data_IF_519102396877
#
_entry.id   IF_519102396877
#
_cell.length_a   1.000
_cell.length_b   1.000
_cell.length_c   1.000
_cell.angle_alpha   90.00
_cell.angle_beta   90.00
_cell.angle_gamma   90.00
#
_symmetry.space_group_name_H-M   'P 1'
#
loop_
_entity.id
_entity.type
_entity.pdbx_description
1 polymer ?
#
# COMPACT_ATOMS: atom_id res chain seq x y z
N UNK A 1 -19.74 -10.95 11.49
CA UNK A 1 -19.02 -10.94 9.28
C UNK A 1 -17.46 -10.80 9.50
N UNK A 2 -16.85 -9.41 10.20
CA UNK A 2 -15.71 -9.14 10.48
C UNK A 2 -14.02 -10.19 10.22
N UNK A 3 -15.05 -11.00 11.52
CA UNK A 3 -13.72 -12.72 11.29
C UNK A 3 -13.68 -12.97 9.81
N UNK A 4 -14.72 -13.26 8.74
CA UNK A 4 -14.47 -13.96 7.40
C UNK A 4 -13.65 -12.44 6.38
N UNK A 5 -13.77 -11.33 6.83
CA UNK A 5 -12.91 -10.70 6.49
C UNK A 5 -11.79 -10.44 7.07
N UNK A 6 -11.64 -10.77 8.27
CA UNK A 6 -10.15 -10.82 8.76
C UNK A 6 -9.36 -11.88 7.75
N UNK A 7 -10.54 -12.98 8.36
CA UNK A 7 -9.39 -14.51 7.25
C UNK A 7 -9.26 -14.38 6.46
N UNK A 8 -9.72 -13.53 4.92
CA UNK A 8 -9.42 -13.53 3.93
C UNK A 8 -7.95 -12.19 4.43
N UNK A 9 -7.93 -11.01 4.74
CA UNK A 9 -6.30 -10.36 4.87
C UNK A 9 -5.61 -10.84 5.04
N UNK A 10 -5.96 -12.64 6.44
CA UNK A 10 -4.65 -12.78 6.89
C UNK A 10 -4.24 -13.94 5.93
N UNK A 11 -5.42 -14.43 4.92
CA UNK A 11 -4.98 -15.61 4.22
C UNK A 11 -4.45 -14.95 3.04
N UNK A 12 -4.58 -13.91 2.91
CA UNK A 12 -3.34 -12.86 1.55
C UNK A 12 -2.42 -12.45 2.29
N UNK A 13 -2.24 -12.42 3.31
CA UNK A 13 -1.05 -11.83 3.83
C UNK A 13 -0.06 -12.81 4.13
N UNK A 14 -0.78 -14.55 4.74
CA UNK A 14 0.25 -15.73 4.73
C UNK A 14 0.86 -16.14 3.67
N UNK A 15 0.11 -16.17 2.11
CA UNK A 15 0.42 -16.13 0.73
C UNK A 15 1.37 -15.09 0.19
N UNK A 16 1.17 -13.52 0.91
CA UNK A 16 2.42 -12.77 0.84
C UNK A 16 3.84 -13.35 1.38
N UNK A 17 3.55 -14.23 2.88
CA UNK A 17 4.55 -14.26 2.79
C UNK A 17 5.32 -15.13 2.92
N UNK A 18 4.70 -16.62 2.12
CA UNK A 18 5.13 -17.27 1.45
C UNK A 18 6.02 -17.26 0.59
N UNK A 19 5.25 -16.22 -0.59
CA UNK A 19 5.94 -15.60 -1.96
C UNK A 19 7.27 -15.05 -1.66
N UNK A 20 6.91 -14.44 -0.22
CA UNK A 20 8.20 -13.39 -0.22
C UNK A 20 9.59 -14.55 0.55
N UNK A 21 9.05 -15.74 1.53
CA UNK A 21 9.79 -16.30 1.74
C UNK A 21 11.26 -17.51 0.78
N UNK A 22 10.01 -17.69 -0.69
CA UNK A 22 10.21 -18.19 -1.65
C UNK A 22 11.11 -17.76 -2.80
N UNK A 23 10.54 -16.50 -3.65
CA UNK A 23 10.63 -15.36 -4.57
C UNK A 23 11.31 -14.00 -4.39
N UNK A 24 11.01 -13.59 -3.36
CA UNK A 24 10.91 -12.05 -3.28
C UNK A 24 11.42 -11.46 -1.91
N UNK A 25 12.58 -11.90 -1.42
CA UNK A 25 13.32 -11.33 -0.54
C UNK A 25 13.22 -9.87 -0.03
N UNK A 26 13.37 -9.37 -1.17
CA UNK A 26 13.21 -7.58 -1.18
C UNK A 26 12.19 -6.90 -0.40
N UNK A 27 10.87 -7.34 -0.87
CA UNK A 27 9.43 -7.23 -0.71
C UNK A 27 9.14 -7.49 0.93
N UNK A 28 8.39 -6.68 1.88
CA UNK A 28 8.15 -7.83 2.92
C UNK A 28 6.61 -7.90 2.68
N UNK A 29 6.55 -8.93 2.77
CA UNK A 29 5.48 -10.54 2.62
C UNK A 29 4.13 -9.33 2.72
N UNK A 30 3.23 -8.77 3.82
CA UNK A 30 2.10 -8.28 3.41
C UNK A 30 2.07 -6.58 2.32
N UNK A 31 3.33 -6.13 1.55
CA UNK A 31 3.13 -5.91 0.38
C UNK A 31 2.35 -6.51 -0.68
N UNK A 32 3.53 -7.97 -0.72
CA UNK A 32 3.00 -8.95 -1.62
C UNK A 32 1.22 -9.53 -1.24
N UNK A 33 1.17 -10.07 -0.09
CA UNK A 33 -0.43 -9.76 0.30
C UNK A 33 -1.00 -8.95 -0.22
N UNK A 34 -1.24 -7.39 -0.17
CA UNK A 34 -1.86 -6.45 -0.75
C UNK A 34 -1.99 -6.47 -2.28
N UNK A 35 -0.89 -7.03 -2.84
CA UNK A 35 -1.00 -6.75 -4.63
C UNK A 35 -1.75 -8.24 -4.49
N UNK A 36 -1.78 -9.50 -4.08
CA UNK A 36 -2.31 -10.37 -4.40
C UNK A 36 -3.87 -10.11 -4.20
N UNK A 37 -3.91 -9.74 -3.29
CA UNK A 37 -5.46 -9.34 -2.56
C UNK A 37 -6.17 -8.25 -3.84
N UNK A 38 -5.25 -6.96 -4.39
CA UNK A 38 -6.01 -6.54 -4.75
C UNK A 38 -6.04 -7.07 -6.51
N UNK A 39 -5.25 -8.18 -6.87
CA UNK A 39 -5.38 -8.45 -8.34
C UNK A 39 -6.42 -9.31 -8.08
N UNK A 40 -6.55 -10.23 -6.92
CA UNK A 40 -8.14 -10.92 -6.95
C UNK A 40 -8.80 -10.32 -6.85
N UNK A 41 -9.67 -9.35 -6.48
CA UNK A 41 -10.27 -8.32 -6.48
C UNK A 41 -10.44 -7.69 -7.96
N UNK A 42 -9.59 -7.16 -8.47
CA UNK A 42 -10.00 -7.17 -10.22
C UNK A 42 -10.51 -8.03 -10.84
N UNK A 43 -9.77 -9.27 -10.85
CA UNK A 43 -10.71 -10.37 -10.96
C UNK A 43 -12.33 -10.18 -10.83
N UNK A 44 -12.34 -10.23 -9.28
CA UNK A 44 -13.78 -10.55 -9.11
C UNK A 44 -14.65 -8.99 -9.68
N UNK A 45 -14.22 -8.00 -9.58
CA UNK A 45 -14.75 -6.85 -10.01
C UNK A 45 -15.40 -6.20 -8.84
N UNK A 46 -15.76 -6.99 -7.26
CA UNK A 46 -16.36 -6.35 -6.24
C UNK A 46 -15.54 -6.55 -4.78
N UNK A 47 -15.95 -5.48 -3.71
CA UNK A 47 -15.45 -5.45 -2.66
C UNK A 47 -16.25 -6.24 -1.85
N UNK A 48 -16.46 -7.33 -1.10
CA UNK A 48 -17.14 -7.88 -0.22
C UNK A 48 -17.64 -7.04 1.37
N UNK A 49 -18.56 -7.05 1.05
CA UNK A 49 -18.77 -6.12 2.87
C UNK A 49 -18.14 -6.66 4.08
N UNK A 50 -17.99 -7.40 4.06
CA UNK A 50 -16.91 -8.03 5.22
C UNK A 50 -15.48 -7.93 5.12
N UNK A 51 -14.83 -8.04 4.16
CA UNK A 51 -14.03 -7.29 3.65
C UNK A 51 -13.77 -6.29 4.02
N UNK A 52 -14.28 -5.32 3.64
CA UNK A 52 -14.44 -3.32 3.81
C UNK A 52 -14.21 -3.57 5.63
N UNK A 53 -15.53 -4.05 6.33
CA UNK A 53 -15.78 -3.82 7.55
C UNK A 53 -14.39 -4.40 7.94
N UNK A 54 -13.84 -5.40 8.16
CA UNK A 54 -12.42 -6.10 8.44
C UNK A 54 -11.33 -5.04 8.77
N UNK A 55 -10.93 -4.13 7.14
CA UNK A 55 -10.58 -3.36 6.39
C UNK A 55 -10.34 -1.81 7.37
N UNK A 56 -11.94 -1.67 7.79
CA UNK A 56 -11.75 -0.14 8.34
C UNK A 56 -11.64 -0.35 9.87
N UNK A 57 -12.03 -1.54 10.63
CA UNK A 57 -12.02 -1.52 11.57
C UNK A 57 -10.30 -1.95 11.86
N UNK A 58 -9.38 -2.37 10.98
CA UNK A 58 -7.63 -2.07 11.37
C UNK A 58 -7.40 -0.66 11.08
N UNK A 59 -7.91 -0.10 9.99
CA UNK A 59 -7.93 1.07 9.54
C UNK A 59 -7.67 2.07 10.94
N UNK A 60 -8.72 1.94 12.27
CA UNK A 60 -8.64 2.64 13.54
C UNK A 60 -7.21 2.51 13.88
N UNK A 61 -6.65 1.38 13.85
CA UNK A 61 -5.60 0.66 14.53
C UNK A 61 -4.44 1.13 14.03
N UNK A 62 -4.29 2.13 12.68
CA UNK A 62 -3.39 2.39 12.08
C UNK A 62 -2.28 3.33 12.91
N UNK A 63 -2.67 4.20 13.12
CA UNK A 63 -1.76 4.91 14.73
C UNK A 63 -0.88 3.93 15.28
N UNK A 64 -1.41 3.01 15.79
CA UNK A 64 -0.53 2.28 16.44
C UNK A 64 0.26 1.32 15.76
N UNK A 65 -0.11 1.36 14.32
CA UNK A 65 0.89 0.85 13.15
C UNK A 65 2.20 1.12 13.29
N UNK A 66 1.89 3.17 13.03
CA UNK A 66 3.05 3.98 12.79
C UNK A 66 4.04 4.36 13.67
N UNK A 67 3.61 3.50 15.06
CA UNK A 67 4.65 3.67 16.43
C UNK A 67 5.73 3.16 16.09
N UNK A 68 6.09 2.15 15.42
CA UNK A 68 7.58 1.41 15.09
C UNK A 68 8.14 1.95 14.02
N UNK A 69 7.92 2.61 13.00
CA UNK A 69 8.27 3.34 11.76
C UNK A 69 9.04 4.60 13.27
N UNK A 70 7.87 5.64 13.89
CA UNK A 70 8.32 6.76 14.76
C UNK A 70 9.20 6.46 15.13
N UNK A 71 8.82 4.86 16.27
CA UNK A 71 10.24 4.78 17.16
C UNK A 71 11.49 4.84 16.29
N UNK A 72 11.71 4.48 15.12
CA UNK A 72 13.07 4.33 14.51
C UNK A 72 13.35 5.69 14.03
N UNK A 73 12.33 6.55 13.83
CA UNK A 73 13.11 7.74 13.50
C UNK A 73 14.06 8.80 14.83
N UNK A 74 13.35 8.22 15.87
CA UNK A 74 13.76 8.77 17.87
C UNK A 74 15.06 8.24 17.25
N UNK A 75 15.34 7.21 17.29
CA UNK A 75 16.34 6.07 17.59
C UNK A 75 17.83 6.54 16.35
N UNK A 76 17.09 6.76 15.00
CA UNK A 76 18.46 7.70 14.55
C UNK A 76 18.13 9.28 14.53
N UNK A 77 17.59 9.86 15.56
CA UNK A 77 17.65 11.66 15.37
C UNK A 77 18.71 12.07 15.38
N UNK A 78 20.13 11.55 15.78
CA UNK A 78 21.17 12.04 15.52
C UNK A 78 22.00 12.24 14.16
N UNK A 79 21.32 11.26 13.60
CA UNK A 79 22.23 10.82 12.16
C UNK A 79 21.20 11.41 10.97
N UNK A 80 20.13 11.73 11.96
CA UNK A 80 18.90 12.56 10.37
C UNK A 80 19.25 14.31 10.65
N UNK A 81 19.93 14.70 12.10
CA UNK A 81 19.99 15.59 12.19
C UNK A 81 21.16 16.09 11.23
N UNK A 82 22.21 15.57 11.15
CA UNK A 82 23.62 15.59 10.46
C UNK A 82 23.32 15.64 9.32
N UNK A 83 22.39 14.98 8.16
CA UNK A 83 22.09 14.57 7.00
C UNK A 83 21.22 15.26 6.83
N UNK A 84 20.12 16.19 7.38
CA UNK A 84 18.96 17.01 7.53
C UNK A 84 18.58 17.51 5.69
N UNK A 85 19.48 18.31 5.56
CA UNK A 85 19.46 18.81 4.04
C UNK A 85 19.27 17.85 2.98
N UNK A 86 20.24 16.74 3.13
CA UNK A 86 20.49 15.73 2.25
C UNK A 86 18.66 15.30 2.39
N UNK A 87 18.21 14.59 3.38
CA UNK A 87 16.75 14.05 3.48
C UNK A 87 15.98 14.70 3.89
N UNK A 88 15.78 16.16 4.30
CA UNK A 88 14.60 17.14 3.36
C UNK A 88 14.83 17.47 1.74
N UNK A 89 15.78 17.21 1.32
CA UNK A 89 16.09 17.12 -0.01
C UNK A 89 15.68 15.74 -1.24
N UNK A 90 15.68 14.84 -0.42
CA UNK A 90 15.32 13.42 -0.96
C UNK A 90 13.75 13.43 -0.70
N UNK A 91 13.49 13.59 0.54
CA UNK A 91 12.05 13.52 0.55
C UNK A 91 11.18 14.58 -0.10
N UNK A 92 11.40 15.95 -0.71
CA UNK A 92 10.88 16.75 -1.23
C UNK A 92 10.70 16.11 -2.57
N UNK A 93 11.67 15.84 -2.98
CA UNK A 93 12.03 15.92 -4.54
C UNK A 93 11.55 14.11 -5.09
N UNK A 94 11.24 13.10 -3.76
CA UNK A 94 10.39 12.12 -4.52
C UNK A 94 9.24 11.99 -4.49
N UNK A 95 8.92 13.12 -3.43
CA UNK A 95 6.97 13.27 -2.83
C UNK A 95 6.71 13.99 -4.32
N UNK A 96 7.98 15.65 -4.56
CA UNK A 96 6.91 15.55 -5.81
C UNK A 96 7.46 14.71 -7.13
N UNK A 97 7.87 14.07 -6.90
CA UNK A 97 8.35 13.19 -8.50
C UNK A 97 7.10 12.26 -8.08
N UNK A 98 6.69 11.58 -7.17
CA UNK A 98 5.61 10.73 -6.95
C UNK A 98 4.17 11.00 -7.11
N UNK A 99 3.75 12.37 -6.98
CA UNK A 99 2.89 12.66 -7.10
C UNK A 99 2.75 13.52 -8.46
N UNK A 100 3.88 14.21 -9.29
CA UNK A 100 3.60 14.19 -10.55
C UNK A 100 3.19 12.55 -11.29
N UNK A 101 3.88 11.80 -11.12
CA UNK A 101 3.83 10.48 -11.79
C UNK A 101 2.48 9.89 -11.97
N UNK A 102 2.25 9.68 -10.25
CA UNK A 102 0.78 9.86 -10.07
C UNK A 102 -0.35 10.28 -10.59
N UNK A 103 -0.63 11.35 -10.83
CA UNK A 103 -1.34 12.21 -11.42
C UNK A 103 -0.95 12.43 -13.08
N UNK A 104 -0.02 12.04 -13.90
CA UNK A 104 -0.09 12.02 -15.32
C UNK A 104 -0.65 10.30 -14.88
N UNK A 105 -0.87 9.11 -14.60
CA UNK A 105 -0.93 7.68 -14.36
C UNK A 105 -2.63 7.80 -14.52
N UNK A 106 -2.79 8.49 -13.47
CA UNK A 106 -4.49 8.52 -13.18
C UNK A 106 -5.09 9.70 -14.63
N UNK A 107 -4.45 10.92 -15.07
CA UNK A 107 -4.66 11.27 -16.03
C UNK A 107 -4.81 10.33 -17.42
N UNK A 108 -4.32 9.54 -17.22
CA UNK A 108 -3.55 8.68 -18.70
C UNK A 108 -4.88 7.46 -18.28
N UNK A 109 -5.22 7.10 -17.27
CA UNK A 109 -5.84 6.19 -17.11
C UNK A 109 -7.59 6.61 -16.97
N UNK A 110 -8.30 7.58 -16.85
CA UNK A 110 -9.40 8.38 -16.92
C UNK A 110 -9.24 8.56 -18.39
N UNK A 111 -8.60 9.30 -19.16
CA UNK A 111 -8.61 9.33 -20.56
C UNK A 111 -8.94 7.86 -21.50
N UNK A 112 -8.00 6.79 -20.97
CA UNK A 112 -8.36 5.46 -21.60
C UNK A 112 -9.78 4.97 -21.49
N UNK A 113 -10.66 5.17 -20.03
CA UNK A 113 -11.97 4.89 -19.91
C UNK A 113 -12.70 5.51 -20.57
N UNK A 114 -12.56 6.89 -20.61
CA UNK A 114 -13.11 7.85 -21.77
C UNK A 114 -13.58 7.09 -23.33
N UNK A 115 -12.34 7.11 -23.75
CA UNK A 115 -12.22 6.78 -24.94
C UNK A 115 -13.01 4.92 -24.95
N UNK A 116 -12.93 4.46 -24.02
CA UNK A 116 -13.93 3.03 -24.24
C UNK A 116 -15.16 3.48 -23.79
N UNK A 117 -16.17 4.59 -23.57
CA UNK A 117 -17.17 4.62 -24.07
C UNK A 117 -17.65 5.76 -24.83
N UNK A 118 -16.85 6.48 -25.27
CA UNK A 118 -16.75 6.69 -26.76
C UNK A 118 -16.79 5.80 -28.31
N UNK A 119 -16.85 4.94 -27.67
CA UNK A 119 -17.01 3.64 -29.42
C UNK A 119 -17.95 3.00 -28.80
N UNK A 120 -19.02 2.79 -29.09
CA UNK A 120 -20.22 1.98 -29.44
C UNK A 120 -20.01 0.91 -30.65
#
# INVERSE_FOLDING_TARGET
MLLRGLTWLVLFQLLGTAINHLFLHILPGPIIGLLLLLAYLMLRGEVGKPLNEAASSLLRYLPLLLVPPAVGVMVYARDIAADFWAIVGALFISCLATMVFVGVLMQKLIHRQGRREEQP
#
